data_IF_152045232265
#
_entry.id   IF_152045232265
#
_cell.length_a   1.000
_cell.length_b   1.000
_cell.length_c   1.000
_cell.angle_alpha   90.00
_cell.angle_beta   90.00
_cell.angle_gamma   90.00
#
_symmetry.space_group_name_H-M   'P 1'
#
loop_
_entity.id
_entity.type
_entity.pdbx_description
1 polymer ?
#
# COMPACT_ATOMS: atom_id res chain seq x y z
N UNK A 1 16.15 3.69 -0.30
CA UNK A 1 16.56 3.26 0.82
C UNK A 1 15.79 2.27 1.42
N UNK A 2 16.87 1.76 2.36
CA UNK A 2 16.11 0.43 3.13
C UNK A 2 15.27 0.89 4.43
N UNK A 3 14.35 0.09 4.31
CA UNK A 3 13.25 0.40 5.69
C UNK A 3 13.43 -1.23 5.98
N UNK A 4 13.07 -0.85 7.34
CA UNK A 4 13.30 -2.26 8.28
C UNK A 4 11.82 -2.25 9.24
N UNK A 5 11.35 -2.71 9.88
CA UNK A 5 10.63 -3.55 10.46
C UNK A 5 10.90 -3.26 12.11
N UNK A 6 10.30 -2.78 13.11
CA UNK A 6 10.69 -3.63 14.26
C UNK A 6 10.30 -4.96 14.73
N UNK A 7 11.39 -5.27 15.41
CA UNK A 7 11.78 -7.27 15.15
C UNK A 7 10.81 -7.39 17.10
N UNK A 8 10.23 -8.45 16.63
CA UNK A 8 9.71 -9.32 17.62
C UNK A 8 7.75 -8.73 17.59
N UNK A 9 7.65 -8.29 16.80
CA UNK A 9 6.28 -8.09 16.61
C UNK A 9 5.41 -9.06 15.45
N UNK A 10 4.28 -9.30 16.30
CA UNK A 10 3.54 -10.49 15.65
C UNK A 10 2.09 -9.50 14.59
N UNK A 11 1.85 -9.85 13.58
CA UNK A 11 0.59 -9.25 13.59
C UNK A 11 0.03 -10.10 12.32
N UNK A 12 -1.46 -9.99 12.49
CA UNK A 12 -2.27 -10.69 11.37
C UNK A 12 -2.73 -9.98 10.60
N UNK A 13 -3.00 -10.37 9.11
CA UNK A 13 -3.07 -9.98 7.79
C UNK A 13 -4.57 -9.64 7.92
N UNK A 14 -4.98 -8.17 7.56
CA UNK A 14 -6.24 -7.68 8.12
C UNK A 14 -6.98 -8.45 7.32
N UNK A 15 -8.32 -8.93 8.01
CA UNK A 15 -9.67 -9.69 7.02
C UNK A 15 -10.77 -9.00 6.34
N UNK A 16 -11.18 -8.88 5.47
CA UNK A 16 -11.69 -7.83 4.59
C UNK A 16 -12.50 -6.76 5.64
N UNK A 17 -11.99 -5.39 5.14
CA UNK A 17 -13.00 -4.52 5.62
C UNK A 17 -11.98 -3.79 6.58
N UNK A 18 -11.06 -4.65 7.31
CA UNK A 18 -10.09 -4.47 7.81
C UNK A 18 -8.92 -3.65 7.58
N UNK A 19 -8.34 -2.79 8.23
CA UNK A 19 -6.75 -2.60 8.40
C UNK A 19 -5.76 -2.95 9.20
N UNK A 20 -4.44 -2.89 8.67
CA UNK A 20 -3.05 -2.86 9.79
C UNK A 20 -2.14 -2.04 9.34
N UNK A 21 -1.75 -1.33 10.29
CA UNK A 21 -1.01 -0.15 9.68
C UNK A 21 0.56 -0.34 10.51
N UNK A 22 1.61 -0.43 10.26
CA UNK A 22 3.05 -1.04 10.57
C UNK A 22 3.77 0.05 10.63
N UNK A 23 4.70 0.74 11.44
CA UNK A 23 5.69 1.16 11.15
C UNK A 23 7.09 1.07 10.83
N UNK A 24 7.57 1.21 10.22
CA UNK A 24 8.70 1.12 9.30
C UNK A 24 10.07 2.31 9.44
N UNK A 25 11.19 2.09 9.92
CA UNK A 25 12.51 3.02 10.05
C UNK A 25 13.48 2.81 8.89
N UNK A 26 14.13 3.75 8.45
CA UNK A 26 15.60 3.81 7.99
C UNK A 26 16.44 3.74 8.88
N UNK A 27 18.04 3.42 8.96
CA UNK A 27 18.75 3.43 9.47
C UNK A 27 19.45 5.04 9.73
N UNK A 28 19.71 5.45 8.56
CA UNK A 28 21.32 6.28 8.42
C UNK A 28 20.37 7.32 7.12
N UNK A 29 19.95 8.52 7.30
CA UNK A 29 19.19 9.17 8.35
C UNK A 29 18.16 7.95 9.14
N UNK A 30 17.67 8.11 10.00
CA UNK A 30 16.97 7.88 10.54
C UNK A 30 15.67 9.01 10.28
N UNK A 31 14.99 7.83 9.20
CA UNK A 31 13.25 8.51 8.58
C UNK A 31 12.46 7.54 9.21
N UNK A 32 11.29 8.11 9.50
CA UNK A 32 9.99 7.24 9.59
C UNK A 32 8.52 6.86 8.64
N UNK A 33 8.44 5.75 8.33
CA UNK A 33 7.58 5.16 7.21
C UNK A 33 6.35 4.54 8.17
N UNK A 34 5.12 4.49 7.14
CA UNK A 34 3.86 3.63 7.36
C UNK A 34 3.80 2.53 6.27
N UNK A 35 3.58 1.14 6.74
CA UNK A 35 2.98 0.38 5.86
C UNK A 35 1.24 0.50 5.96
N UNK A 36 0.90 0.70 5.25
CA UNK A 36 -0.84 0.23 4.98
C UNK A 36 -1.07 -0.85 4.28
N UNK A 37 -1.67 -1.84 5.05
CA UNK A 37 -3.01 -2.99 4.81
C UNK A 37 -3.92 -2.62 4.68
N UNK A 38 -4.79 -2.92 3.68
CA UNK A 38 -6.13 -2.63 3.73
C UNK A 38 -6.92 -3.62 3.25
N UNK A 39 -8.16 -4.20 3.42
CA UNK A 39 -9.02 -4.95 2.47
C UNK A 39 -10.10 -4.88 2.71
N UNK A 40 -10.55 -4.45 1.03
CA UNK A 40 -12.01 -3.63 0.82
C UNK A 40 -13.08 -4.54 1.20
N UNK A 41 -14.01 -3.84 1.54
CA UNK A 41 -15.44 -4.60 1.40
C UNK A 41 -17.02 -3.76 0.70
N UNK A 42 -17.88 -4.71 0.36
CA UNK A 42 -18.82 -4.59 -0.81
C UNK A 42 -20.07 -3.85 0.54
N UNK A 43 -19.78 -3.11 0.64
CA UNK A 43 -21.01 -2.41 1.13
C UNK A 43 -21.96 -0.98 0.52
N UNK A 44 -23.52 -1.41 0.56
CA UNK A 44 -23.99 -0.85 -0.23
C UNK A 44 -24.39 0.58 0.49
N UNK A 45 -24.10 1.13 1.69
CA UNK A 45 -24.48 2.53 2.42
C UNK A 45 -23.42 3.01 2.84
N UNK A 46 -22.08 2.58 1.53
CA UNK A 46 -20.82 3.26 1.44
C UNK A 46 -21.30 5.09 1.13
N UNK A 47 -20.83 6.00 2.05
CA UNK A 47 -20.48 7.62 1.52
C UNK A 47 -18.91 7.92 2.66
N UNK A 48 -18.56 9.30 2.35
CA UNK A 48 -17.56 9.95 2.50
C UNK A 48 -17.82 11.15 2.79
N UNK A 49 -17.85 11.70 4.01
CA UNK A 49 -16.85 12.92 4.30
C UNK A 49 -16.00 13.46 4.80
N UNK A 50 -14.83 14.31 4.19
CA UNK A 50 -13.55 14.73 4.19
C UNK A 50 -13.23 16.11 5.07
N UNK A 51 -12.95 16.75 6.00
CA UNK A 51 -11.47 17.49 6.15
C UNK A 51 -10.41 17.58 6.77
N UNK A 52 -9.32 18.14 6.10
CA UNK A 52 -7.83 17.82 6.66
C UNK A 52 -7.08 18.95 6.72
N UNK A 53 -6.01 18.43 7.57
CA UNK A 53 -5.06 19.13 7.71
C UNK A 53 -3.36 18.62 8.56
N UNK A 54 -1.98 18.59 7.63
CA UNK A 54 -1.41 17.86 8.06
C UNK A 54 -1.23 16.95 7.02
N UNK A 55 -0.90 16.49 6.01
CA UNK A 55 -0.98 15.43 5.12
C UNK A 55 0.71 14.10 5.16
N UNK A 56 0.29 13.27 5.68
CA UNK A 56 1.49 12.08 5.47
C UNK A 56 1.64 11.65 3.59
N UNK A 57 2.92 11.76 3.41
CA UNK A 57 3.34 11.66 2.15
C UNK A 57 3.01 10.10 1.35
N UNK A 58 2.06 9.46 0.69
CA UNK A 58 1.89 8.60 0.02
C UNK A 58 3.12 8.19 -0.66
N UNK A 59 4.24 7.57 -0.57
CA UNK A 59 5.39 7.23 -1.14
C UNK A 59 4.51 6.28 -2.44
N UNK A 60 3.72 5.01 -2.48
CA UNK A 60 3.88 4.11 -3.08
C UNK A 60 2.74 3.60 -2.82
N UNK A 61 1.78 2.71 -3.92
CA UNK A 61 0.32 2.57 -3.41
C UNK A 61 -0.04 1.36 -4.72
N UNK A 62 0.00 0.44 -3.84
CA UNK A 62 -0.67 -0.61 -5.07
C UNK A 62 -2.24 -1.19 -4.51
N UNK A 63 -3.20 -0.89 -5.51
CA UNK A 63 -4.51 -1.32 -5.96
C UNK A 63 -4.49 -2.34 -6.39
N UNK A 64 -5.48 -3.28 -5.84
CA UNK A 64 -5.68 -4.51 -6.88
C UNK A 64 -7.02 -4.79 -6.64
N UNK A 65 -7.77 -5.03 -7.77
CA UNK A 65 -8.96 -4.90 -8.09
C UNK A 65 -10.15 -3.54 -7.68
N UNK A 66 -9.21 -2.35 -7.63
CA UNK A 66 -9.93 -1.12 -7.43
C UNK A 66 -10.79 -0.26 -7.99
N UNK A 67 -10.83 0.91 -7.84
CA UNK A 67 -12.12 1.51 -9.25
C UNK A 67 -10.56 2.12 -9.88
N UNK A 68 -11.11 1.95 -11.49
CA UNK A 68 -10.15 2.53 -12.58
C UNK A 68 -9.53 3.45 -11.78
N UNK A 69 -8.34 4.16 -12.44
CA UNK A 69 -7.56 5.57 -12.17
C UNK A 69 -7.13 5.87 -13.56
N UNK A 70 -7.66 7.94 -12.91
CA UNK A 70 -7.80 8.65 -14.87
C UNK A 70 -6.35 9.55 -13.88
N UNK A 71 -5.06 9.40 -14.69
CA UNK A 71 -4.10 10.29 -14.55
C UNK A 71 -4.33 12.01 -14.62
N UNK A 72 -3.67 12.56 -14.36
CA UNK A 72 -3.28 14.07 -14.38
C UNK A 72 -3.54 14.30 -16.01
N UNK A 73 -2.78 13.49 -17.00
CA UNK A 73 -2.75 14.03 -18.07
C UNK A 73 -4.10 13.52 -18.85
N UNK A 74 -5.21 12.26 -17.95
CA UNK A 74 -6.08 11.84 -18.79
C UNK A 74 -5.62 10.71 -19.28
N UNK A 75 -4.91 10.37 -19.20
CA UNK A 75 -5.21 8.56 -19.06
C UNK A 75 -5.84 8.03 -18.57
N UNK A 76 -6.31 6.92 -18.68
CA UNK A 76 -6.88 6.04 -17.93
C UNK A 76 -6.19 4.47 -17.39
N UNK A 77 -5.82 4.00 -16.89
CA UNK A 77 -5.21 3.03 -15.82
C UNK A 77 -6.35 1.77 -14.95
N UNK A 78 -6.43 1.08 -15.17
CA UNK A 78 -7.14 -0.29 -15.38
C UNK A 78 -7.23 -0.65 -13.58
N UNK A 79 -7.88 -1.32 -13.26
CA UNK A 79 -8.36 -1.79 -11.87
C UNK A 79 -7.38 -1.91 -10.72
N UNK A 80 -6.48 -2.53 -11.43
CA UNK A 80 -5.27 -2.83 -10.40
C UNK A 80 -4.34 -2.45 -10.91
N UNK A 81 -3.71 -1.48 -10.63
CA UNK A 81 -2.15 -0.61 -10.52
C UNK A 81 -1.59 0.58 -9.45
N UNK A 82 -0.57 0.91 -9.31
CA UNK A 82 0.37 0.99 -9.02
C UNK A 82 0.61 2.83 -8.82
N UNK A 83 0.16 3.47 -7.89
CA UNK A 83 0.53 4.89 -7.55
C UNK A 83 2.15 5.26 -6.74
N UNK A 84 2.50 5.99 -7.62
CA UNK A 84 3.77 6.44 -7.05
C UNK A 84 3.50 8.20 -6.71
N UNK A 85 5.00 8.26 -5.64
CA UNK A 85 4.55 9.79 -5.12
C UNK A 85 5.13 10.83 -6.64
N UNK A 86 4.59 12.18 -6.74
CA UNK A 86 5.12 12.82 -7.58
C UNK A 86 5.04 14.25 -6.60
N UNK A 87 6.13 15.19 -7.19
CA UNK A 87 6.37 16.39 -6.09
C UNK A 87 4.66 17.53 -6.12
N UNK A 88 4.47 17.30 -7.70
CA UNK A 88 3.71 18.29 -7.97
C UNK A 88 1.92 17.55 -7.64
N UNK A 89 2.12 15.99 -8.08
CA UNK A 89 0.44 15.77 -8.43
C UNK A 89 0.53 15.06 -6.88
N UNK A 90 1.15 14.65 -5.77
CA UNK A 90 0.99 13.68 -4.43
C UNK A 90 1.44 11.77 -5.32
N UNK A 91 0.13 11.71 -4.89
CA UNK A 91 -0.09 10.15 -5.14
C UNK A 91 -0.90 10.23 -6.25
N UNK A 92 -1.31 10.81 -7.27
CA UNK A 92 -2.08 11.28 -8.32
C UNK A 92 -1.73 10.35 -9.38
N UNK A 93 -0.15 10.17 -9.51
CA UNK A 93 -0.03 9.11 -10.58
C UNK A 93 -0.32 7.54 -10.56
N UNK A 94 -0.64 7.18 -11.34
CA UNK A 94 -0.63 5.77 -11.23
C UNK A 94 -0.21 4.93 -13.06
N UNK A 95 0.22 3.85 -12.91
CA UNK A 95 0.91 3.61 -13.41
C UNK A 95 0.46 1.58 -13.61
N UNK A 96 0.18 0.79 -14.59
CA UNK A 96 0.58 -0.84 -14.80
C UNK A 96 1.05 -1.20 -13.90
N UNK A 97 0.72 -2.48 -12.86
CA UNK A 97 1.65 -3.22 -11.84
C UNK A 97 2.95 -3.48 -12.55
N UNK A 98 4.44 -3.05 -12.03
CA UNK A 98 5.29 -3.55 -12.74
C UNK A 98 5.03 -5.35 -12.65
N UNK A 99 5.97 -5.67 -13.85
CA UNK A 99 6.17 -7.40 -13.82
C UNK A 99 6.62 -8.25 -12.00
N UNK A 100 7.31 -7.63 -11.41
CA UNK A 100 7.50 -7.74 -10.34
C UNK A 100 6.09 -8.80 -9.35
N UNK A 101 5.14 -8.06 -9.67
CA UNK A 101 3.98 -8.49 -9.10
C UNK A 101 3.33 -9.66 -9.93
N UNK A 102 3.18 -10.68 -9.95
CA UNK A 102 3.32 -11.80 -10.51
C UNK A 102 2.10 -12.60 -10.68
N UNK A 103 1.16 -12.41 -8.94
CA UNK A 103 -0.26 -12.92 -9.48
C UNK A 103 -0.52 -11.96 -8.15
N UNK A 104 -1.25 -11.08 -8.50
CA UNK A 104 -2.25 -9.90 -7.78
C UNK A 104 -3.17 -10.44 -6.95
N UNK A 105 -3.55 -11.57 -7.34
CA UNK A 105 -5.23 -12.36 -6.32
C UNK A 105 -4.42 -13.49 -5.34
N UNK A 106 -3.30 -13.30 -5.68
CA UNK A 106 -2.60 -13.84 -3.75
C UNK A 106 -1.76 -12.74 -2.92
N UNK A 107 -2.90 -12.44 -2.09
CA UNK A 107 -2.30 -11.20 -1.53
C UNK A 107 -1.34 -11.53 -0.24
N UNK A 108 -1.09 -12.57 -0.16
CA UNK A 108 0.44 -12.74 0.63
C UNK A 108 1.37 -12.75 -0.60
N UNK A 109 1.52 -13.33 -1.47
CA UNK A 109 2.94 -13.00 -2.18
C UNK A 109 2.58 -11.58 -2.90
N UNK A 110 1.00 -10.63 -3.10
CA UNK A 110 1.69 -9.38 -3.59
C UNK A 110 2.36 -9.14 -2.40
N UNK A 111 2.00 -8.57 -1.06
CA UNK A 111 2.30 -8.40 0.00
C UNK A 111 3.48 -8.24 -0.12
N UNK A 112 4.93 -9.50 -0.39
CA UNK A 112 6.01 -9.77 0.08
C UNK A 112 6.62 -9.27 -1.38
N UNK A 113 5.81 -8.87 -2.03
CA UNK A 113 6.57 -8.55 -3.36
C UNK A 113 6.11 -7.05 -3.69
N UNK A 114 5.35 -6.24 -3.13
CA UNK A 114 5.42 -5.08 -2.55
C UNK A 114 6.34 -4.54 -1.70
N UNK A 115 6.51 -5.23 -0.37
CA UNK A 115 7.34 -5.08 0.67
C UNK A 115 8.96 -4.99 0.05
N UNK A 116 9.18 -5.88 -1.37
CA UNK A 116 10.52 -6.08 -1.60
C UNK A 116 10.49 -4.52 -2.92
N UNK A 117 9.54 -4.55 -2.98
CA UNK A 117 9.17 -2.94 -3.96
C UNK A 117 9.42 -1.85 -3.14
N UNK A 118 9.38 -2.10 -2.15
CA UNK A 118 9.25 -0.84 -1.70
C UNK A 118 11.03 -0.51 -0.77
N UNK A 119 11.55 -1.54 -0.80
CA UNK A 119 12.66 -1.75 -0.19
C UNK A 119 12.79 -1.95 1.29
N UNK A 120 11.75 -2.91 1.48
CA UNK A 120 11.82 -3.49 3.20
C UNK A 120 12.52 -4.20 3.48
N UNK A 121 13.64 -4.11 3.62
CA UNK A 121 15.01 -5.27 3.75
C UNK A 121 13.99 -6.33 5.16
N UNK A 122 14.00 -5.86 6.38
CA UNK A 122 13.43 -5.86 7.56
C UNK A 122 11.87 -6.16 7.56
N UNK A 123 11.66 -7.69 6.75
CA UNK A 123 10.01 -7.42 6.62
C UNK A 123 9.40 -7.54 8.04
N UNK A 124 8.14 -6.73 8.33
CA UNK A 124 7.20 -7.56 9.27
C UNK A 124 6.70 -8.86 9.72
N UNK A 125 6.58 -9.78 10.80
CA UNK A 125 5.89 -10.88 11.06
C UNK A 125 4.41 -10.58 10.68
N UNK A 126 4.15 -11.34 9.28
CA UNK A 126 2.43 -11.40 9.39
C UNK A 126 2.04 -12.53 9.08
N UNK A 127 0.92 -13.17 9.67
CA UNK A 127 0.41 -14.56 9.89
C UNK A 127 -1.09 -14.25 8.53
N UNK A 128 -1.18 -15.38 7.92
CA UNK A 128 -2.33 -15.18 6.98
C UNK A 128 -3.98 -15.32 7.91
N UNK A 129 -3.98 -14.85 9.48
CA UNK A 129 -5.11 -15.33 10.07
C UNK A 129 -6.15 -16.62 9.63
N UNK A 130 -6.83 -16.55 10.37
CA UNK A 130 -7.70 -17.76 9.89
C UNK A 130 -8.94 -17.71 8.78
N UNK A 131 -8.83 -16.88 8.09
CA UNK A 131 -9.52 -16.66 7.06
C UNK A 131 -9.24 -15.78 5.84
#
# INVERSE_FOLDING_TARGET
>A
MEKHSPQGEEHTFPPPGKRLCLELFSREPRLEFLLDISRGTIRITKYTFQNRGFKSVVLARLDIDGNPHRNPDGEDIGRTHLHLYDELYGDKWAYPPPPIFTNPCDAFLTLDQFLDFCHVVTKPVISRGLF
#
